data_IF_677115508733
#
_entry.id   IF_677115508733
#
_cell.length_a   1.000
_cell.length_b   1.000
_cell.length_c   1.000
_cell.angle_alpha   90.00
_cell.angle_beta   90.00
_cell.angle_gamma   90.00
#
_symmetry.space_group_name_H-M   'P 1'
#
loop_
_entity.id
_entity.type
_entity.pdbx_description
1 polymer ?
#
# COMPACT_ATOMS: atom_id res chain seq x y z
N UNK A 1 18.10 -30.07 3.59
CA UNK A 1 17.25 -28.87 4.19
C UNK A 1 16.07 -29.26 3.10
N UNK A 2 15.31 -29.77 4.17
CA UNK A 2 13.68 -29.94 3.52
C UNK A 2 12.61 -28.77 3.72
N UNK A 3 12.16 -28.20 2.90
CA UNK A 3 10.98 -27.18 2.76
C UNK A 3 9.70 -27.79 3.53
N UNK A 4 9.82 -27.30 4.47
CA UNK A 4 8.64 -28.20 5.71
C UNK A 4 7.14 -27.89 4.76
N UNK A 5 6.42 -28.87 4.52
CA UNK A 5 4.83 -28.66 4.54
C UNK A 5 3.82 -28.03 5.45
N UNK A 6 3.22 -27.05 5.24
CA UNK A 6 2.36 -26.90 6.41
C UNK A 6 1.41 -26.32 5.99
N UNK A 7 0.30 -27.14 5.64
CA UNK A 7 -1.27 -27.01 5.06
C UNK A 7 -1.74 -25.67 5.19
N UNK A 8 -1.69 -25.73 6.48
CA UNK A 8 -2.46 -23.86 7.73
C UNK A 8 -1.85 -22.93 7.06
N UNK A 9 -0.45 -22.83 6.59
CA UNK A 9 0.57 -21.95 6.53
C UNK A 9 -0.15 -21.76 4.79
N UNK A 10 -0.22 -22.92 4.26
CA UNK A 10 -0.78 -22.26 2.94
C UNK A 10 -2.14 -21.67 2.66
N UNK A 11 -3.12 -22.14 3.52
CA UNK A 11 -4.26 -21.89 3.74
C UNK A 11 -4.46 -20.56 4.30
N UNK A 12 -3.33 -19.82 5.47
CA UNK A 12 -4.03 -18.87 5.75
C UNK A 12 -2.78 -17.33 5.12
N UNK A 13 -2.51 -17.95 3.69
CA UNK A 13 -1.86 -17.33 2.96
C UNK A 13 -2.57 -15.93 2.47
N UNK A 14 -1.77 -14.41 2.53
CA UNK A 14 -3.03 -13.56 2.17
C UNK A 14 -2.10 -12.51 1.23
N UNK A 15 -3.36 -12.41 0.47
CA UNK A 15 -2.41 -10.84 -1.07
C UNK A 15 -1.82 -9.75 0.20
N UNK A 16 -1.03 -9.04 0.08
CA UNK A 16 -0.02 -8.17 0.38
C UNK A 16 -0.91 -6.73 -0.02
N UNK A 17 -2.33 -6.76 0.73
CA UNK A 17 -2.60 -5.46 0.89
C UNK A 17 -2.20 -4.29 1.47
N UNK A 18 -2.47 -3.05 1.26
CA UNK A 18 -2.21 -1.99 2.44
C UNK A 18 -3.32 -0.42 1.35
N UNK A 19 -3.30 0.25 2.39
CA UNK A 19 -4.24 1.63 1.92
C UNK A 19 -3.30 2.71 1.46
N UNK A 20 -3.92 3.15 -0.03
CA UNK A 20 -3.47 4.22 -0.89
C UNK A 20 -4.95 4.93 -0.91
N UNK A 21 -4.00 6.37 -0.76
CA UNK A 21 -4.98 7.32 -2.00
C UNK A 21 -4.68 8.24 -3.06
N UNK A 22 -6.16 8.02 -4.01
CA UNK A 22 -6.01 8.19 -5.45
C UNK A 22 -6.97 9.33 -5.47
N UNK A 23 -6.51 10.61 -6.03
CA UNK A 23 -7.33 11.85 -5.45
C UNK A 23 -7.20 12.14 -3.98
N UNK A 24 -9.10 11.57 -3.75
CA UNK A 24 -9.18 12.01 -2.28
C UNK A 24 -9.81 11.09 -1.90
N UNK A 25 -9.62 9.68 -2.90
CA UNK A 25 -9.90 8.50 -1.52
C UNK A 25 -8.85 7.30 -1.29
N UNK A 26 -9.56 7.17 -0.21
CA UNK A 26 -8.46 6.01 1.01
C UNK A 26 -9.10 4.70 0.21
N UNK A 27 -8.44 3.68 -0.48
CA UNK A 27 -8.72 2.68 -1.28
C UNK A 27 -7.83 0.96 -0.57
N UNK A 28 -8.15 0.28 -0.64
CA UNK A 28 -7.25 -1.10 -0.25
C UNK A 28 -6.75 -1.38 -1.77
N UNK A 29 -5.44 -1.00 -1.87
CA UNK A 29 -4.31 -1.50 -3.19
C UNK A 29 -3.68 -2.88 -2.74
N UNK A 30 -3.92 -3.85 -3.68
CA UNK A 30 -3.38 -5.14 -3.75
C UNK A 30 -1.60 -4.93 -4.26
N UNK A 31 -0.60 -5.20 -3.73
CA UNK A 31 0.97 -5.10 -4.03
C UNK A 31 1.38 -6.84 -4.83
N UNK A 32 1.75 -6.55 -6.17
CA UNK A 32 1.46 -8.02 -6.71
C UNK A 32 2.69 -8.08 -7.27
N UNK A 33 4.07 -8.55 -7.25
CA UNK A 33 5.16 -8.24 -8.16
C UNK A 33 5.40 -9.44 -9.00
N UNK A 34 3.79 -10.57 -8.72
CA UNK A 34 3.92 -11.16 -9.88
C UNK A 34 3.12 -10.91 -11.25
N UNK A 35 2.49 -9.61 -11.22
CA UNK A 35 1.85 -8.80 -12.30
C UNK A 35 3.17 -7.56 -12.93
N UNK A 36 2.73 -8.08 -14.18
CA UNK A 36 3.69 -7.35 -15.02
C UNK A 36 3.67 -5.61 -14.83
N UNK A 37 2.10 -5.47 -15.18
CA UNK A 37 1.77 -4.16 -14.87
C UNK A 37 0.86 -3.56 -14.24
N UNK A 38 0.30 -2.32 -13.72
CA UNK A 38 -0.68 -2.18 -12.81
C UNK A 38 -2.32 -2.20 -13.21
N UNK A 39 -3.30 -2.50 -11.97
CA UNK A 39 -4.75 -2.75 -12.68
C UNK A 39 -5.09 -1.83 -12.14
N UNK A 40 -6.55 -1.32 -12.71
CA UNK A 40 -7.49 -1.18 -12.21
C UNK A 40 -8.78 -1.33 -12.72
N UNK A 41 -9.69 -1.65 -11.74
CA UNK A 41 -11.58 -1.93 -11.97
C UNK A 41 -11.77 -0.76 -12.90
N UNK A 42 -12.62 -0.94 -13.88
CA UNK A 42 -13.34 -0.14 -14.04
C UNK A 42 -14.52 0.68 -13.46
N UNK A 43 -14.80 -0.25 -12.51
CA UNK A 43 -15.89 0.15 -11.32
C UNK A 43 -15.17 1.74 -10.29
N UNK A 44 -14.23 1.07 -10.69
CA UNK A 44 -13.33 1.93 -9.35
C UNK A 44 -12.51 3.14 -10.05
N UNK A 45 -11.74 2.99 -11.51
CA UNK A 45 -11.59 3.94 -12.31
C UNK A 45 -13.04 5.06 -12.54
N UNK A 46 -14.16 4.76 -12.71
CA UNK A 46 -15.08 5.82 -12.94
C UNK A 46 -15.62 6.19 -11.68
N UNK A 47 -15.52 5.57 -10.55
CA UNK A 47 -15.92 6.16 -9.16
C UNK A 47 -14.28 7.28 -8.82
N UNK A 48 -13.87 7.11 -9.59
CA UNK A 48 -12.41 7.90 -9.29
C UNK A 48 -12.12 9.13 -9.97
N UNK A 49 -13.21 8.93 -10.80
CA UNK A 49 -12.95 9.98 -12.34
C UNK A 49 -11.88 10.07 -13.22
N UNK A 50 -11.46 9.00 -13.85
CA UNK A 50 -10.30 8.36 -14.37
C UNK A 50 -10.41 8.50 -15.55
N UNK A 51 -9.62 8.93 -16.37
CA UNK A 51 -9.72 9.50 -17.90
C UNK A 51 -8.45 8.47 -18.75
N UNK A 52 -9.52 7.74 -19.54
CA UNK A 52 -8.83 6.50 -20.27
C UNK A 52 -8.31 7.67 -21.26
N UNK A 53 -7.09 6.66 -21.62
CA UNK A 53 -6.20 7.49 -23.20
C UNK A 53 -6.58 6.73 -24.59
N UNK A 54 -6.66 7.00 -25.44
CA UNK A 54 -7.14 6.33 -26.73
C UNK A 54 -6.13 4.80 -26.71
N UNK A 55 -4.99 5.09 -26.06
CA UNK A 55 -4.48 3.77 -26.46
C UNK A 55 -4.56 2.53 -25.58
N UNK A 56 -4.57 0.82 -25.66
CA UNK A 56 -4.57 0.02 -25.34
C UNK A 56 -3.98 -1.38 -24.98
N UNK A 57 -3.90 -1.80 -24.09
CA UNK A 57 -2.96 -3.03 -23.84
C UNK A 57 -3.08 -4.30 -23.76
N UNK A 58 -3.33 -5.66 -23.81
CA UNK A 58 -3.66 -6.55 -24.26
C UNK A 58 -3.16 -7.12 -23.23
N UNK A 59 -3.79 -7.99 -22.03
CA UNK A 59 -3.58 -8.07 -20.60
C UNK A 59 -3.66 -9.93 -21.02
N UNK A 60 -2.56 -10.58 -20.49
CA UNK A 60 -2.38 -12.04 -20.33
C UNK A 60 -2.01 -12.09 -18.91
N UNK A 61 -3.14 -13.47 -18.56
CA UNK A 61 -3.07 -14.38 -17.01
C UNK A 61 -2.55 -15.27 -17.41
N UNK A 62 -1.64 -16.22 -16.19
CA UNK A 62 -1.38 -17.09 -16.40
C UNK A 62 -2.48 -18.44 -16.64
N UNK A 63 -2.22 -19.12 -17.67
CA UNK A 63 -3.22 -20.25 -17.86
C UNK A 63 -4.95 -19.90 -18.50
N UNK A 64 -4.90 -18.39 -19.16
CA UNK A 64 -6.13 -17.75 -19.97
C UNK A 64 -5.78 -17.40 -21.28
N UNK A 65 -6.94 -17.70 -22.21
CA UNK A 65 -6.64 -17.06 -23.89
C UNK A 65 -6.58 -15.48 -23.29
N UNK A 66 -5.99 -14.40 -23.98
CA UNK A 66 -5.90 -13.24 -24.19
C UNK A 66 -7.30 -12.57 -23.78
N UNK A 67 -7.33 -11.48 -23.40
CA UNK A 67 -8.69 -10.99 -22.85
C UNK A 67 -8.93 -9.73 -23.71
N UNK A 68 -9.64 -9.03 -23.61
CA UNK A 68 -9.87 -7.77 -24.84
C UNK A 68 -8.98 -6.86 -24.43
N UNK A 69 -8.33 -6.16 -25.30
CA UNK A 69 -7.60 -5.21 -24.55
C UNK A 69 -8.24 -3.83 -23.90
N UNK A 70 -6.86 -3.89 -22.78
CA UNK A 70 -7.45 -2.87 -21.52
C UNK A 70 -7.67 -1.50 -21.76
N UNK A 71 -7.96 -0.62 -21.77
CA UNK A 71 -7.72 0.89 -22.13
C UNK A 71 -7.27 0.96 -20.58
N UNK A 72 -6.11 2.36 -21.24
CA UNK A 72 -4.72 2.81 -20.41
C UNK A 72 -5.12 4.37 -19.74
N UNK A 73 -5.37 4.61 -18.29
CA UNK A 73 -5.45 5.72 -17.81
C UNK A 73 -3.99 6.26 -17.44
N UNK A 74 -3.25 7.17 -17.61
CA UNK A 74 -2.05 7.70 -17.32
C UNK A 74 -2.10 8.61 -16.25
N UNK A 75 -0.79 8.94 -15.68
CA UNK A 75 -0.37 9.64 -14.17
C UNK A 75 -1.53 9.31 -13.34
N UNK A 76 -2.21 8.57 -12.89
CA UNK A 76 -2.76 8.10 -11.73
C UNK A 76 -1.92 8.69 -10.60
N UNK A 77 -2.83 9.65 -9.86
CA UNK A 77 -1.97 10.59 -8.10
C UNK A 77 -1.95 9.49 -7.26
N UNK A 78 -1.04 8.58 -7.35
CA UNK A 78 -1.21 7.50 -5.94
C UNK A 78 -0.51 7.97 -5.06
N UNK A 79 -0.87 8.18 -3.86
CA UNK A 79 -0.30 9.00 -2.40
C UNK A 79 -0.10 7.34 -1.53
N UNK A 80 0.83 6.88 -1.45
CA UNK A 80 1.68 5.64 -0.71
C UNK A 80 1.93 6.48 1.13
N UNK A 81 1.40 6.41 1.50
CA UNK A 81 2.42 6.84 3.36
C UNK A 81 2.36 8.42 3.27
N UNK A 82 1.68 8.98 2.27
CA UNK A 82 1.75 10.39 1.86
C UNK A 82 3.22 10.64 0.94
N UNK A 83 3.81 10.01 0.27
CA UNK A 83 4.22 10.28 -0.51
C UNK A 83 3.47 10.26 -1.93
N UNK A 84 3.45 11.15 -3.01
CA UNK A 84 3.13 11.01 -3.86
C UNK A 84 3.84 10.25 -4.82
N UNK A 85 3.39 9.05 -5.84
CA UNK A 85 4.38 8.20 -6.62
C UNK A 85 3.31 7.70 -7.40
N UNK A 86 2.94 8.60 -8.97
CA UNK A 86 2.50 8.25 -10.05
C UNK A 86 2.21 6.81 -10.81
N UNK A 87 1.04 6.56 -11.46
CA UNK A 87 1.66 5.64 -12.01
C UNK A 87 0.42 5.63 -13.63
N UNK A 88 0.95 4.52 -14.14
CA UNK A 88 0.09 4.23 -15.77
C UNK A 88 -0.83 3.07 -15.62
N UNK A 89 -2.01 2.66 -15.61
CA UNK A 89 -2.41 1.63 -15.46
C UNK A 89 -3.55 1.35 -16.16
N UNK A 90 -3.84 -0.31 -16.56
CA UNK A 90 -4.80 -0.63 -17.68
C UNK A 90 -6.09 -1.21 -16.66
N UNK A 91 -7.22 -0.49 -17.35
CA UNK A 91 -8.64 -0.57 -16.82
C UNK A 91 -9.37 -1.92 -17.20
N UNK A 92 -9.33 -2.59 -16.23
CA UNK A 92 -9.77 -3.63 -16.53
C UNK A 92 -11.29 -4.17 -16.60
N UNK A 93 -11.86 -4.95 -17.00
CA UNK A 93 -13.62 -5.16 -16.51
C UNK A 93 -13.86 -5.63 -15.77
N UNK A 94 -14.07 -5.33 -14.83
CA UNK A 94 -14.22 -6.60 -13.64
C UNK A 94 -15.41 -6.44 -13.05
N UNK A 95 -16.33 -7.06 -11.85
CA UNK A 95 -17.65 -7.04 -10.97
C UNK A 95 -16.84 -6.50 -10.19
N UNK A 96 -15.30 -7.36 -9.77
CA UNK A 96 -14.71 -6.35 -8.41
C UNK A 96 -14.17 -4.87 -8.51
N UNK A 97 -14.15 -4.28 -7.22
CA UNK A 97 -13.32 -3.09 -7.29
C UNK A 97 -12.17 -3.40 -6.91
N UNK A 98 -10.91 -3.13 -8.09
CA UNK A 98 -9.80 -3.79 -7.37
C UNK A 98 -8.78 -2.68 -8.29
N UNK A 99 -7.94 -2.66 -6.99
CA UNK A 99 -6.52 -1.32 -7.40
C UNK A 99 -5.34 -2.73 -7.05
N UNK A 100 -4.58 -2.72 -8.16
CA UNK A 100 -3.66 -3.74 -7.91
C UNK A 100 -2.25 -3.08 -8.67
N UNK A 101 -1.00 -2.42 -7.96
CA UNK A 101 0.29 -2.26 -8.34
C UNK A 101 1.03 -3.38 -8.36
N UNK A 102 1.28 -3.72 -10.14
CA UNK A 102 2.64 -4.25 -10.49
C UNK A 102 3.47 -3.54 -10.87
N UNK A 103 4.62 -4.36 -11.12
CA UNK A 103 6.00 -4.54 -11.36
C UNK A 103 6.26 -3.06 -12.16
N UNK A 104 5.68 -2.25 -13.02
CA UNK A 104 5.44 -1.04 -13.57
C UNK A 104 5.98 -0.05 -12.49
N UNK A 105 5.15 0.28 -11.49
CA UNK A 105 5.19 0.79 -10.54
C UNK A 105 6.47 0.37 -9.16
N UNK A 106 6.39 -0.49 -9.22
CA UNK A 106 7.74 -0.85 -8.27
C UNK A 106 9.55 -0.43 -8.93
N UNK A 107 9.12 -0.80 -10.10
CA UNK A 107 10.80 -0.42 -10.86
C UNK A 107 10.64 1.39 -11.07
N UNK A 108 9.28 1.66 -11.37
CA UNK A 108 9.41 3.44 -11.49
C UNK A 108 10.06 3.96 -10.23
N UNK A 109 9.48 3.57 -8.80
CA UNK A 109 9.27 4.43 -7.79
C UNK A 109 10.76 3.52 -6.89
N UNK A 110 11.26 2.48 -7.17
CA UNK A 110 12.28 1.86 -6.74
C UNK A 110 11.73 1.30 -5.48
N UNK A 111 10.62 0.41 -5.36
CA UNK A 111 9.83 0.24 -4.13
C UNK A 111 10.66 -1.07 -3.57
N UNK A 112 10.78 -1.71 -2.72
CA UNK A 112 10.90 -3.12 -2.43
C UNK A 112 10.09 -3.88 -1.82
N UNK A 113 9.55 -4.74 -1.88
CA UNK A 113 8.71 -5.75 -1.16
C UNK A 113 9.31 -6.71 -0.13
N UNK A 114 8.99 -6.94 1.04
CA UNK A 114 9.63 -7.73 2.14
C UNK A 114 8.39 -8.97 2.73
N UNK A 115 8.24 -10.00 2.28
CA UNK A 115 7.03 -11.06 2.48
C UNK A 115 7.05 -11.70 4.10
N UNK A 116 8.47 -11.80 4.50
CA UNK A 116 8.38 -12.45 5.67
C UNK A 116 7.75 -11.27 6.76
N UNK A 117 7.38 -9.84 6.57
CA UNK A 117 6.56 -9.16 7.76
C UNK A 117 5.55 -8.72 6.84
N UNK A 118 5.53 -8.84 5.62
CA UNK A 118 4.56 -7.92 4.78
C UNK A 118 4.97 -6.49 4.82
N UNK A 119 5.84 -6.17 4.43
CA UNK A 119 6.18 -4.90 4.51
C UNK A 119 6.68 -4.33 3.28
N UNK A 120 6.36 -3.34 2.37
CA UNK A 120 6.66 -2.53 1.41
C UNK A 120 7.59 -1.31 2.07
N UNK A 121 8.36 -1.10 1.71
CA UNK A 121 9.93 -0.07 1.72
C UNK A 121 9.72 0.59 0.45
N UNK A 122 9.07 1.93 0.60
CA UNK A 122 9.10 3.02 -0.26
C UNK A 122 10.30 4.60 0.36
N UNK A 123 11.23 4.66 -0.95
CA UNK A 123 12.42 5.14 -1.08
C UNK A 123 11.88 6.48 -1.24
N UNK A 124 12.22 7.44 -0.05
CA UNK A 124 11.69 8.84 0.14
C UNK A 124 13.17 10.07 -0.83
N UNK A 125 14.17 9.31 -1.18
CA UNK A 125 15.40 10.14 -1.99
C UNK A 125 16.17 9.44 -2.61
N UNK A 126 17.45 9.68 -3.40
CA UNK A 126 18.57 8.52 -3.97
C UNK A 126 19.39 8.73 -2.10
N UNK A 127 19.17 7.47 -1.77
CA UNK A 127 19.69 7.62 -0.11
C UNK A 127 19.06 6.36 0.93
N UNK A 128 19.02 6.47 1.79
CA UNK A 128 18.95 5.48 2.56
C UNK A 128 17.47 5.93 3.83
N UNK A 129 16.76 7.31 3.06
CA UNK A 129 15.73 7.25 3.91
C UNK A 129 14.78 6.40 2.69
N UNK A 130 13.87 5.89 3.83
CA UNK A 130 12.55 4.89 3.43
C UNK A 130 11.75 5.24 4.12
N UNK A 131 10.28 5.02 3.69
CA UNK A 131 8.69 4.82 4.35
C UNK A 131 8.52 3.27 4.63
N UNK A 132 8.24 3.09 5.58
CA UNK A 132 7.94 1.62 6.03
C UNK A 132 6.09 1.44 5.53
N UNK A 133 5.02 0.68 4.84
CA UNK A 133 4.37 0.44 5.22
C UNK A 133 3.94 -0.80 5.18
N UNK A 134 3.58 -1.33 6.23
CA UNK A 134 3.09 -2.76 6.75
C UNK A 134 1.47 -2.81 6.47
N UNK A 135 1.53 -4.47 5.16
CA UNK A 135 0.18 -4.59 5.24
C UNK A 135 -1.33 -4.76 5.84
N UNK A 136 -1.70 -4.36 6.16
CA UNK A 136 -3.06 -4.62 7.32
C UNK A 136 -3.00 -6.12 6.68
N UNK A 137 -2.77 -6.59 8.48
CA UNK A 137 -3.38 -8.14 8.71
C UNK A 137 -5.34 -8.01 9.21
N UNK A 138 -5.88 -8.38 8.19
CA UNK A 138 -7.08 -8.68 8.70
C UNK A 138 -7.00 -9.61 9.10
N UNK A 139 -7.26 -9.46 10.81
CA UNK A 139 -7.73 -10.51 11.60
C UNK A 139 -9.45 -11.10 11.59
N UNK A 140 -9.82 -12.43 11.67
CA UNK A 140 -10.82 -12.74 11.23
C UNK A 140 -11.28 -12.17 12.52
N UNK A 141 -12.47 -11.49 12.21
CA UNK A 141 -13.75 -10.71 13.55
C UNK A 141 -13.78 -12.41 13.91
N UNK A 142 -14.10 -12.33 15.39
CA UNK A 142 -14.94 -13.06 15.83
C UNK A 142 -16.26 -12.48 15.64
N UNK A 143 -17.81 -12.74 15.90
CA UNK A 143 -18.95 -12.15 14.86
C UNK A 143 -19.34 -11.06 15.86
N UNK A 144 -19.30 -10.41 16.62
CA UNK A 144 -19.78 -9.09 17.80
C UNK A 144 -19.19 -7.91 17.94
N UNK A 145 -17.83 -7.98 17.40
CA UNK A 145 -16.76 -6.51 17.45
C UNK A 145 -17.36 -5.80 16.22
N UNK A 146 -18.19 -4.03 16.44
CA UNK A 146 -17.50 -3.10 15.58
C UNK A 146 -16.33 -2.65 14.88
N UNK A 147 -16.18 -3.64 14.11
CA UNK A 147 -14.23 -3.40 13.53
C UNK A 147 -14.45 -1.94 13.27
N UNK A 148 -13.79 -0.82 13.86
CA UNK A 148 -13.01 0.28 13.75
C UNK A 148 -11.85 0.03 12.79
N UNK A 149 -12.03 0.03 11.47
CA UNK A 149 -10.89 0.02 10.68
C UNK A 149 -10.13 1.26 10.77
N UNK A 150 -8.76 1.15 11.56
CA UNK A 150 -7.65 1.95 11.51
C UNK A 150 -6.72 1.87 10.25
N UNK A 151 -6.51 2.81 9.39
CA UNK A 151 -5.21 2.74 8.91
C UNK A 151 -3.83 3.24 10.08
N UNK A 152 -3.20 2.79 10.17
CA UNK A 152 -1.99 2.46 10.77
C UNK A 152 -0.80 3.20 9.66
N UNK A 153 -0.29 4.56 9.94
CA UNK A 153 0.97 4.61 9.13
C UNK A 153 2.29 4.51 9.92
N UNK A 154 3.07 3.99 9.88
CA UNK A 154 4.26 4.05 10.74
C UNK A 154 5.43 4.81 9.57
N UNK A 155 5.68 6.18 9.73
CA UNK A 155 7.04 6.70 9.16
C UNK A 155 8.07 6.67 9.63
N UNK A 156 8.81 5.61 9.36
CA UNK A 156 10.36 5.77 9.92
C UNK A 156 11.40 6.75 9.82
N UNK A 157 11.66 8.12 10.33
CA UNK A 157 12.34 8.86 9.63
C UNK A 157 13.62 8.60 10.55
N UNK A 158 15.09 8.16 9.60
CA UNK A 158 16.35 8.11 10.03
C UNK A 158 16.92 9.57 9.66
N UNK A 159 16.83 10.08 10.72
CA UNK A 159 17.57 11.67 10.61
C UNK A 159 19.44 11.26 11.11
N UNK A 160 20.08 11.83 10.02
CA UNK A 160 21.67 11.69 10.58
C UNK A 160 21.36 13.01 11.22
N UNK A 161 21.86 13.32 12.25
CA UNK A 161 22.55 13.93 12.97
C UNK A 161 23.26 13.50 13.76
N UNK A 162 24.62 14.14 13.48
CA UNK A 162 26.19 13.64 14.32
C UNK A 162 26.24 12.48 15.51
N UNK A 163 26.14 11.58 14.98
CA UNK A 163 27.03 10.03 15.78
C UNK A 163 25.46 9.54 16.81
N UNK A 164 24.32 9.71 15.60
CA UNK A 164 23.38 9.24 16.73
C UNK A 164 22.36 8.93 15.39
N UNK A 165 22.23 7.31 15.56
CA UNK A 165 20.76 6.74 14.30
C UNK A 165 19.80 7.20 15.61
N UNK A 166 18.88 8.66 15.35
CA UNK A 166 17.77 9.12 15.75
C UNK A 166 16.79 8.54 14.78
N UNK A 167 16.22 7.36 15.33
CA UNK A 167 14.79 7.03 14.57
C UNK A 167 13.48 7.51 15.34
N UNK A 168 12.96 7.89 14.19
CA UNK A 168 11.37 9.18 14.44
C UNK A 168 10.30 8.38 13.92
N UNK A 169 9.72 7.91 14.61
CA UNK A 169 8.24 6.86 14.35
C UNK A 169 7.00 7.91 14.75
N UNK A 170 6.90 8.34 13.02
CA UNK A 170 5.08 8.63 13.30
C UNK A 170 4.25 8.11 12.83
N UNK A 171 2.96 7.84 14.07
CA UNK A 171 2.05 6.97 13.91
C UNK A 171 0.87 7.91 14.02
N UNK A 172 0.42 7.86 12.38
CA UNK A 172 -1.41 8.08 11.89
C UNK A 172 -1.57 7.68 12.08
N UNK A 173 -2.98 7.50 13.09
CA UNK A 173 -4.26 6.81 12.91
C UNK A 173 -5.63 7.26 12.47
N UNK A 174 -5.89 6.78 11.29
CA UNK A 174 -7.02 7.50 10.65
C UNK A 174 -8.49 6.57 10.89
N UNK A 175 -9.26 6.66 11.13
CA UNK A 175 -10.85 6.09 10.92
C UNK A 175 -11.27 6.36 9.13
N UNK A 176 -11.28 4.99 8.78
CA UNK A 176 -12.00 4.91 7.60
C UNK A 176 -12.93 5.75 6.81
N UNK A 177 -13.84 6.02 7.83
CA UNK A 177 -15.22 7.12 7.40
C UNK A 177 -15.08 8.34 7.50
N UNK A 178 -14.13 8.79 7.42
CA UNK A 178 -13.41 10.66 7.11
C UNK A 178 -13.07 10.21 5.37
N UNK A 179 -13.63 11.47 4.89
CA UNK A 179 -13.09 12.04 3.97
C UNK A 179 -11.40 12.92 4.22
N UNK A 180 -10.43 11.59 3.40
CA UNK A 180 -9.24 12.41 3.51
C UNK A 180 -8.97 13.73 2.94
N UNK A 181 -8.42 14.38 3.47
CA UNK A 181 -7.76 16.01 3.17
C UNK A 181 -6.21 16.06 3.17
N UNK A 182 -5.60 15.91 2.07
CA UNK A 182 -4.24 16.23 1.77
C UNK A 182 -3.55 16.93 3.01
N UNK A 183 -4.41 18.31 3.60
CA UNK A 183 -4.08 19.03 4.63
C UNK A 183 -3.88 18.15 5.99
N UNK A 184 -4.72 17.56 6.09
CA UNK A 184 -4.52 16.66 7.79
C UNK A 184 -3.34 15.71 7.68
N UNK A 185 -2.48 15.51 6.96
CA UNK A 185 -1.21 14.53 7.55
C UNK A 185 -0.38 15.75 7.92
N UNK A 186 -0.77 17.41 7.25
CA UNK A 186 0.48 18.60 7.84
C UNK A 186 -0.02 18.85 8.99
N UNK A 187 -1.48 18.80 9.77
CA UNK A 187 -1.80 19.57 10.35
C UNK A 187 -2.91 18.69 11.69
N UNK A 188 -2.45 17.59 11.73
CA UNK A 188 -3.49 16.70 12.42
C UNK A 188 -2.60 16.97 14.08
N UNK A 189 -3.50 17.43 14.55
CA UNK A 189 -3.40 17.76 16.60
C UNK A 189 -3.22 16.87 17.27
N UNK A 190 -2.95 15.53 16.48
CA UNK A 190 -3.00 13.70 17.39
C UNK A 190 -1.91 13.35 16.70
N UNK A 191 -0.92 13.87 16.69
CA UNK A 191 0.51 13.41 16.05
C UNK A 191 1.04 13.52 17.43
N UNK A 192 1.17 11.85 17.95
CA UNK A 192 2.01 11.97 19.24
C UNK A 192 3.72 11.50 18.68
N UNK A 193 4.51 12.02 18.60
CA UNK A 193 6.03 12.08 18.65
C UNK A 193 6.32 10.94 19.65
N UNK A 194 6.84 10.40 19.50
CA UNK A 194 7.31 8.57 20.50
C UNK A 194 9.29 8.85 20.30
N UNK A 195 10.14 9.28 20.49
CA UNK A 195 11.53 8.99 20.61
C UNK A 195 12.29 8.19 21.16
N UNK A 196 12.34 7.21 20.88
CA UNK A 196 13.02 5.87 21.29
C UNK A 196 14.35 5.57 21.38
N UNK A 197 15.23 6.06 22.31
CA UNK A 197 16.87 6.13 22.30
C UNK A 197 17.03 4.34 23.10
N UNK A 198 17.35 3.74 22.18
CA UNK A 198 17.97 2.22 22.24
C UNK A 198 17.63 1.14 21.37
N UNK A 199 18.81 0.74 20.37
CA UNK A 199 18.42 -0.13 19.60
C UNK A 199 18.05 -1.78 20.31
N UNK A 200 16.43 -2.06 20.40
CA UNK A 200 15.80 -3.56 19.96
C UNK A 200 14.30 -3.40 19.96
N UNK A 201 14.00 -4.04 18.86
CA UNK A 201 12.68 -3.29 18.03
C UNK A 201 11.57 -4.07 18.65
N UNK A 202 10.68 -3.79 19.50
CA UNK A 202 9.67 -4.10 20.49
C UNK A 202 8.48 -3.41 19.86
N UNK A 203 7.55 -4.87 19.47
CA UNK A 203 6.11 -4.43 18.75
C UNK A 203 5.87 -3.17 19.86
N UNK A 204 4.98 -1.85 19.24
CA UNK A 204 4.59 -1.08 19.92
C UNK A 204 3.15 -1.43 20.37
N UNK A 205 2.52 -2.61 21.10
CA UNK A 205 1.39 -2.75 21.12
C UNK A 205 0.79 -1.70 22.07
N UNK A 206 -0.34 -0.94 21.16
CA UNK A 206 -1.30 0.19 21.31
C UNK A 206 -2.61 -0.99 21.39
N UNK A 207 -3.23 -0.72 22.73
CA UNK A 207 -4.31 -1.03 23.25
C UNK A 207 -5.65 -0.32 22.63
N UNK A 208 -6.72 -0.61 22.95
CA UNK A 208 -7.69 0.25 22.59
C UNK A 208 -8.72 -0.21 23.34
#
# INVERSE_FOLDING_TARGET
>A
MEYPYDLKKIQNSRLMCAPIVINSECIEAIFDSGASVSVISKTLADKLKLKPTADSLQLSSLGKTTGPPCKIVTNVPIRVAGKHRPEHMCIMDTDRSVCLIGMTWFCAHGIRQYHTNSTIIISIKEGRDSVILQGIKQEKDEPNVISKEYVIFVVNINTKDNNREDYRILLSITPTNRKFSSAAFESSPTSREFSTTNSLFSPVRIYF
#
